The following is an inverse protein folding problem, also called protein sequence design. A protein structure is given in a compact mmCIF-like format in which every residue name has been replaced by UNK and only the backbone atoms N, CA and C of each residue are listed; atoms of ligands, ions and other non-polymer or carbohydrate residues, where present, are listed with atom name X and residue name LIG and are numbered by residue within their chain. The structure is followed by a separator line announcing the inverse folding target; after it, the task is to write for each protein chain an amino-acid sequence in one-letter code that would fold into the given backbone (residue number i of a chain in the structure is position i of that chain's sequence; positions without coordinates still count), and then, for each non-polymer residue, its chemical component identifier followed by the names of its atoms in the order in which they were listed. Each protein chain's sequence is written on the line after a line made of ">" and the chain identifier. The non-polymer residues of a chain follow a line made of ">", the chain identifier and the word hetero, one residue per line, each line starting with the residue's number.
data_IF_492949851676
#
_entry.id   IF_492949851676
#
_cell.length_a   1.000
_cell.length_b   1.000
_cell.length_c   1.000
_cell.angle_alpha   90.00
_cell.angle_beta   90.00
_cell.angle_gamma   90.00
#
_symmetry.space_group_name_H-M   'P 1'
#
loop_
_entity.id
_entity.type
_entity.pdbx_description
1 polymer ?
#
# COMPACT_ATOMS: atom_id res chain seq x y z
N UNK A 1 -6.17 10.88 17.01
CA UNK A 1 -6.27 9.88 16.92
C UNK A 1 -5.05 9.41 17.98
N UNK A 2 -5.91 8.69 19.09
CA UNK A 2 -5.62 8.50 20.49
C UNK A 2 -5.14 6.76 20.52
N UNK A 3 -4.16 6.85 19.99
CA UNK A 3 -3.67 5.40 19.84
C UNK A 3 -2.45 4.99 20.43
N UNK A 4 -2.26 4.45 21.68
CA UNK A 4 -0.86 4.53 21.80
C UNK A 4 0.07 3.98 21.53
N UNK A 5 -0.25 2.80 20.73
CA UNK A 5 0.66 2.06 19.85
C UNK A 5 0.33 1.26 18.81
N UNK A 6 1.18 1.22 17.86
CA UNK A 6 1.06 0.67 16.48
C UNK A 6 1.80 -1.19 16.63
N UNK A 7 1.48 -1.65 15.74
CA UNK A 7 2.26 -2.82 15.62
C UNK A 7 2.74 -2.90 14.00
N UNK A 8 3.68 -3.84 14.19
CA UNK A 8 3.63 -4.19 12.80
C UNK A 8 2.86 -5.17 12.37
N UNK A 9 2.71 -5.74 11.01
CA UNK A 9 1.88 -6.68 10.27
C UNK A 9 2.36 -7.91 10.35
N UNK A 10 1.76 -8.72 11.44
CA UNK A 10 2.14 -10.13 11.67
C UNK A 10 2.46 -10.87 10.76
N UNK A 11 2.21 -10.50 9.25
CA UNK A 11 2.46 -11.55 8.37
C UNK A 11 4.01 -11.31 7.80
N UNK A 12 4.81 -12.38 6.73
CA UNK A 12 5.81 -11.96 6.40
C UNK A 12 5.57 -11.20 5.23
N UNK A 13 4.69 -10.85 4.88
CA UNK A 13 4.58 -10.63 3.06
C UNK A 13 4.37 -8.72 3.47
N UNK A 14 3.73 -8.31 4.40
CA UNK A 14 3.23 -7.00 3.93
C UNK A 14 4.06 -6.37 4.94
N UNK A 15 4.72 -7.05 5.97
CA UNK A 15 4.85 -6.17 7.57
C UNK A 15 6.60 -5.57 6.72
N UNK A 16 7.32 -5.70 5.91
CA UNK A 16 8.19 -4.92 5.50
C UNK A 16 8.18 -5.54 3.80
N UNK A 17 8.10 -4.67 2.93
CA UNK A 17 8.17 -4.81 1.36
C UNK A 17 9.16 -3.18 0.69
N UNK A 18 9.93 -4.10 -0.47
CA UNK A 18 10.44 -3.45 -1.35
C UNK A 18 10.15 -3.16 -2.64
N UNK A 19 9.67 -2.32 -3.31
CA UNK A 19 8.81 -2.59 -4.30
C UNK A 19 9.68 -1.65 -5.32
N UNK A 20 10.01 -1.79 -6.89
CA UNK A 20 10.54 -1.81 -7.95
C UNK A 20 9.67 -1.44 -8.90
N UNK A 21 9.80 -0.44 -9.19
CA UNK A 21 8.32 0.07 -10.65
C UNK A 21 9.73 0.46 -11.63
N UNK A 22 9.58 -0.01 -12.83
CA UNK A 22 10.44 0.80 -14.24
C UNK A 22 9.68 1.32 -15.03
N UNK A 23 10.09 0.98 -15.84
CA UNK A 23 9.17 2.08 -17.61
C UNK A 23 7.99 1.55 -17.77
N UNK A 24 6.75 2.41 -17.41
CA UNK A 24 5.28 2.30 -17.52
C UNK A 24 4.59 2.40 -15.90
N UNK A 25 5.71 1.08 -15.48
CA UNK A 25 4.80 0.57 -14.03
C UNK A 25 4.44 1.89 -13.08
N UNK A 26 2.95 1.38 -12.35
CA UNK A 26 2.69 2.25 -11.78
C UNK A 26 1.36 1.52 -10.78
N UNK A 27 1.03 2.52 -9.40
CA UNK A 27 0.10 1.38 -9.02
C UNK A 27 -1.43 1.70 -9.51
N UNK A 28 -2.37 1.31 -9.12
CA UNK A 28 -3.66 1.43 -9.51
C UNK A 28 -4.06 2.16 -7.85
N UNK A 29 -5.26 3.17 -8.13
CA UNK A 29 -5.53 3.62 -6.97
C UNK A 29 -6.27 2.92 -6.15
N UNK A 30 -6.25 2.91 -4.80
CA UNK A 30 -6.40 1.82 -3.51
C UNK A 30 -6.53 2.31 -2.44
N UNK A 31 -7.13 1.92 -1.79
CA UNK A 31 -7.14 2.14 0.10
C UNK A 31 -6.33 0.83 0.49
N UNK A 32 -5.55 1.26 1.16
CA UNK A 32 -5.02 0.28 2.11
C UNK A 32 -5.83 -0.38 3.03
N UNK A 33 -5.14 -1.96 3.32
CA UNK A 33 -6.01 -2.40 4.35
C UNK A 33 -5.40 -2.48 6.18
N UNK A 34 -4.80 -1.83 6.03
CA UNK A 34 -3.86 -1.45 7.05
C UNK A 34 -4.01 0.01 7.54
N UNK A 35 -4.21 0.16 9.09
CA UNK A 35 -4.43 2.09 9.99
C UNK A 35 -3.46 3.11 9.15
N UNK A 36 -1.90 2.47 9.30
CA UNK A 36 -0.70 3.51 9.18
C UNK A 36 -0.03 2.80 8.20
N UNK A 37 0.43 3.04 7.39
CA UNK A 37 1.16 2.60 6.17
C UNK A 37 2.65 4.13 6.33
N UNK A 38 4.08 2.96 6.32
CA UNK A 38 5.20 4.48 6.44
C UNK A 38 5.95 3.59 4.96
N UNK A 39 6.49 4.59 4.42
CA UNK A 39 7.37 4.64 3.16
C UNK A 39 8.42 5.36 3.35
N UNK A 40 9.44 4.86 2.73
CA UNK A 40 10.82 5.34 2.69
C UNK A 40 10.94 5.32 0.82
N UNK A 41 10.70 6.52 0.25
CA UNK A 41 10.98 7.04 -0.87
C UNK A 41 12.99 6.50 -1.08
N UNK A 42 12.97 5.42 -1.78
CA UNK A 42 15.05 5.24 -1.73
C UNK A 42 15.62 5.94 -2.82
N UNK A 43 14.80 5.07 -4.39
CA UNK A 43 15.20 5.91 -5.31
C UNK A 43 13.82 6.52 -6.01
N UNK A 44 14.28 7.94 -6.87
CA UNK A 44 13.24 8.27 -7.69
C UNK A 44 13.36 8.12 -8.73
N UNK A 45 12.19 7.53 -9.69
CA UNK A 45 12.14 7.59 -11.18
C UNK A 45 12.93 8.69 -12.23
N UNK A 46 13.55 8.35 -13.28
CA UNK A 46 13.86 9.75 -13.87
C UNK A 46 12.23 10.45 -14.15
N UNK A 47 11.56 10.43 -14.42
CA UNK A 47 9.97 11.42 -14.65
C UNK A 47 9.14 10.00 -14.08
N UNK A 48 8.02 11.01 -13.69
CA UNK A 48 6.49 10.23 -12.94
C UNK A 48 7.05 9.77 -11.62
N UNK A 49 6.28 8.34 -11.29
CA UNK A 49 6.29 7.36 -10.29
C UNK A 49 5.95 8.69 -8.62
N UNK A 50 4.99 9.58 -9.06
CA UNK A 50 4.65 10.81 -8.31
C UNK A 50 3.40 9.81 -7.18
N UNK A 51 3.76 10.10 -6.09
CA UNK A 51 2.77 9.53 -5.33
C UNK A 51 1.54 10.44 -5.37
N UNK A 52 0.63 10.06 -5.22
CA UNK A 52 -1.30 10.64 -5.65
C UNK A 52 -1.84 10.39 -4.61
N UNK A 53 -3.15 11.47 -4.08
CA UNK A 53 -3.79 10.74 -3.45
C UNK A 53 -4.99 11.51 -3.40
N UNK A 54 -6.07 11.09 -3.19
CA UNK A 54 -7.24 11.79 -2.99
C UNK A 54 -7.21 11.20 -1.11
N UNK A 55 -7.44 12.83 -0.32
CA UNK A 55 -7.72 12.59 1.23
C UNK A 55 -9.45 12.13 1.65
N UNK A 56 -9.94 11.12 2.70
CA UNK A 56 -11.09 11.45 3.48
C UNK A 56 -11.90 10.40 2.00
N UNK A 57 -11.34 9.99 1.50
CA UNK A 57 -12.40 9.14 0.45
C UNK A 57 -12.90 7.74 1.25
N UNK A 58 -12.49 7.63 2.25
CA UNK A 58 -12.98 6.47 3.20
C UNK A 58 -13.33 7.18 4.39
N UNK A 59 -14.36 6.96 5.54
CA UNK A 59 -14.62 7.32 6.84
C UNK A 59 -13.73 6.59 7.55
N UNK A 60 -13.77 6.69 8.92
CA UNK A 60 -12.57 5.91 9.89
C UNK A 60 -14.01 4.68 10.28
N UNK A 61 -14.90 4.56 10.26
CA UNK A 61 -16.14 3.43 10.51
C UNK A 61 -16.04 2.38 8.76
N UNK A 62 -15.47 2.78 8.00
CA UNK A 62 -14.83 2.08 6.88
C UNK A 62 -15.73 2.48 5.80
N UNK A 63 -16.51 3.63 5.58
CA UNK A 63 -17.96 3.83 4.86
C UNK A 63 -17.01 4.58 3.49
N UNK A 64 -17.11 4.55 2.21
CA UNK A 64 -16.59 4.61 1.01
C UNK A 64 -17.42 6.10 0.69
N UNK A 65 -17.00 7.25 0.56
CA UNK A 65 -17.63 8.37 -0.20
C UNK A 65 -17.29 8.54 -1.85
N UNK A 66 -18.44 7.91 -2.33
CA UNK A 66 -18.59 7.46 -3.23
C UNK A 66 -18.20 9.10 -4.64
N UNK A 67 -18.80 9.93 -4.23
CA UNK A 67 -19.16 11.00 -4.97
C UNK A 67 -17.23 11.23 -4.81
N UNK A 68 -16.65 11.32 -4.35
CA UNK A 68 -14.95 12.31 -4.13
C UNK A 68 -14.29 10.88 -4.84
N UNK A 69 -14.54 9.52 -3.97
CA UNK A 69 -13.50 8.73 -5.27
C UNK A 69 -14.22 8.80 -7.12
N UNK A 70 -15.19 9.24 -7.01
CA UNK A 70 -15.63 9.15 -8.50
C UNK A 70 -14.97 10.54 -9.01
N UNK A 71 -14.26 11.57 -8.54
CA UNK A 71 -13.87 12.77 -8.41
C UNK A 71 -11.95 12.75 -8.98
N UNK A 72 -11.92 11.52 -7.96
CA UNK A 72 -10.24 11.12 -8.43
C UNK A 72 -10.24 10.17 -9.32
N UNK A 73 -11.16 8.84 -9.90
CA UNK A 73 -10.50 7.87 -10.80
C UNK A 73 -11.07 8.36 -11.99
N UNK A 74 -12.89 8.87 -12.03
CA UNK A 74 -13.50 8.77 -13.18
C UNK A 74 -13.22 10.13 -13.86
N UNK A 75 -13.42 11.45 -13.14
CA UNK A 75 -13.40 12.26 -13.35
C UNK A 75 -11.64 13.16 -13.89
N UNK A 76 -11.00 12.72 -12.80
CA UNK A 76 -9.64 12.66 -12.83
C UNK A 76 -9.46 14.68 -12.26
N UNK A 77 -10.75 14.63 -11.24
CA UNK A 77 -10.37 16.59 -11.31
C UNK A 77 -9.37 17.13 -10.39
N UNK A 78 -8.79 17.49 -10.76
CA UNK A 78 -7.39 18.04 -10.33
C UNK A 78 -7.27 19.00 -8.43
N UNK A 79 -8.27 19.23 -8.87
CA UNK A 79 -8.85 19.74 -6.68
C UNK A 79 -9.54 18.99 -5.76
N UNK A 80 -9.41 17.59 -6.52
CA UNK A 80 -9.87 16.16 -5.78
C UNK A 80 -8.39 15.79 -5.27
N UNK A 81 -7.40 15.35 -6.41
CA UNK A 81 -6.62 15.17 -6.44
C UNK A 81 -5.45 15.78 -6.03
N UNK A 82 -3.95 15.54 -5.18
CA UNK A 82 -2.88 16.21 -5.03
C UNK A 82 -1.90 15.25 -4.51
N UNK A 83 -0.73 16.14 -4.86
CA UNK A 83 0.52 14.89 -5.00
C UNK A 83 1.26 15.44 -3.83
N UNK A 84 1.83 14.54 -3.24
CA UNK A 84 2.67 14.50 -2.65
C UNK A 84 4.06 14.82 -2.72
N UNK A 85 5.22 15.96 -2.37
CA UNK A 85 6.17 16.19 -2.99
C UNK A 85 7.46 15.06 -2.26
N UNK A 86 8.12 14.15 -2.67
CA UNK A 86 8.79 13.56 -2.52
C UNK A 86 10.03 13.24 -3.21
N UNK A 87 10.71 13.02 -2.37
CA UNK A 87 12.73 13.04 -3.14
C UNK A 87 13.09 11.64 -2.43
N UNK A 88 14.14 10.99 -2.77
CA UNK A 88 14.75 10.13 -2.29
C UNK A 88 15.21 10.52 -0.84
N UNK A 89 14.92 9.72 0.31
CA UNK A 89 14.88 9.83 1.75
C UNK A 89 14.25 9.95 2.14
N UNK A 90 13.07 10.77 1.67
CA UNK A 90 11.71 10.99 1.98
C UNK A 90 10.70 9.95 2.98
N UNK A 91 10.82 9.89 3.96
CA UNK A 91 9.82 8.71 5.09
C UNK A 91 8.19 9.45 5.29
N UNK A 92 7.31 8.52 4.53
CA UNK A 92 6.33 9.37 4.58
C UNK A 92 5.83 8.45 5.52
N UNK A 93 4.62 9.07 6.64
CA UNK A 93 3.21 8.37 7.31
C UNK A 93 1.86 8.72 6.79
N UNK A 94 1.37 7.92 6.43
CA UNK A 94 -0.31 8.18 5.73
C UNK A 94 -1.40 7.25 6.38
N UNK A 95 -2.62 7.25 6.45
CA UNK A 95 -3.60 6.25 6.74
C UNK A 95 -4.30 5.73 5.43
N UNK A 96 -3.49 5.10 4.69
CA UNK A 96 -3.93 4.78 3.23
C UNK A 96 -5.93 4.03 3.28
N UNK A 97 -5.43 3.78 4.41
CA UNK A 97 -7.27 2.92 4.46
C UNK A 97 -8.14 4.13 4.19
N UNK A 98 -7.65 5.31 4.62
CA UNK A 98 -9.25 6.36 4.69
C UNK A 98 -8.72 7.03 3.74
N UNK A 99 -7.76 7.34 2.90
CA UNK A 99 -7.53 8.11 1.44
C UNK A 99 -6.88 7.23 0.62
N UNK A 100 -7.72 7.64 -0.39
CA UNK A 100 -7.49 6.19 -1.95
C UNK A 100 -6.02 7.10 -2.37
N UNK A 101 -5.35 6.16 -3.04
CA UNK A 101 -3.97 6.54 -3.55
C UNK A 101 -3.26 5.58 -4.50
N UNK A 102 -2.31 6.36 -5.17
CA UNK A 102 -1.91 6.13 -6.38
C UNK A 102 -0.10 5.97 -6.85
N UNK A 103 0.20 5.67 -7.45
CA UNK A 103 1.65 6.07 -8.00
C UNK A 103 1.32 6.33 -9.27
N UNK A 104 1.75 7.71 -10.12
CA UNK A 104 1.68 7.75 -11.19
C UNK A 104 2.68 6.48 -12.36
N UNK A 105 2.57 6.75 -13.42
CA UNK A 105 3.47 6.02 -14.47
C UNK A 105 4.84 6.38 -14.06
N UNK A 106 5.89 5.61 -14.39
CA UNK A 106 7.13 5.80 -14.09
C UNK A 106 7.85 5.94 -15.88
N UNK A 107 8.32 6.95 -16.35
CA UNK A 107 9.10 7.18 -17.00
C UNK A 107 10.75 6.86 -17.27
N UNK A 108 11.82 6.46 -17.73
CA UNK A 108 12.65 6.58 -18.01
C UNK A 108 13.08 4.79 -17.60
N UNK A 109 14.63 5.27 -17.66
CA UNK A 109 15.71 3.88 -17.64
C UNK A 109 15.64 3.34 -15.67
N UNK A 110 15.21 4.23 -15.11
CA UNK A 110 15.92 4.59 -13.54
C UNK A 110 14.83 3.76 -12.97
N UNK A 111 15.11 2.39 -11.70
CA UNK A 111 13.59 2.11 -11.21
C UNK A 111 13.35 2.82 -10.12
N UNK A 112 12.09 3.06 -9.79
CA UNK A 112 11.71 3.81 -8.73
C UNK A 112 11.64 3.01 -7.62
N UNK A 113 12.08 2.76 -6.67
CA UNK A 113 12.52 2.23 -5.07
C UNK A 113 11.59 2.32 -4.23
N UNK A 114 10.94 1.60 -3.31
CA UNK A 114 10.31 2.30 -2.00
C UNK A 114 9.82 1.24 -1.26
N UNK A 115 10.87 1.19 -0.15
CA UNK A 115 10.45 0.79 1.02
C UNK A 115 8.89 0.67 1.18
N UNK A 116 8.13 -0.06 1.99
CA UNK A 116 6.63 0.12 2.45
C UNK A 116 6.49 -0.86 4.06
N UNK A 117 6.28 0.05 4.56
CA UNK A 117 6.21 -0.85 5.71
C UNK A 117 4.37 -0.84 6.45
N UNK A 118 3.95 -1.66 6.84
CA UNK A 118 2.24 -1.79 7.81
C UNK A 118 2.45 -1.62 8.48
N UNK A 119 1.30 -0.91 9.52
CA UNK A 119 1.01 -0.84 11.21
C UNK A 119 -0.12 -1.01 11.27
N UNK A 120 -0.84 -1.52 12.10
CA UNK A 120 -2.01 -1.41 12.72
C UNK A 120 -2.04 -1.64 14.16
N UNK A 121 -3.42 -0.47 15.02
CA UNK A 121 -2.98 -0.97 16.27
C UNK A 121 -3.83 -2.36 17.26
N UNK A 122 -4.11 -3.33 15.88
CA UNK A 122 -4.19 -4.30 16.45
C UNK A 122 -3.37 -5.69 16.28
N UNK A 123 -3.15 -5.83 17.43
CA UNK A 123 -1.45 -6.83 17.60
C UNK A 123 -1.71 -8.16 17.08
N UNK A 124 -0.88 -8.35 16.22
CA UNK A 124 -0.95 -9.65 14.96
C UNK A 124 -1.85 -9.63 14.05
N UNK A 125 -2.36 -8.40 13.60
CA UNK A 125 -2.99 -8.45 12.37
C UNK A 125 -2.33 -8.36 11.15
N UNK A 126 -2.62 -9.56 10.38
CA UNK A 126 -2.31 -10.00 8.56
C UNK A 126 -3.19 -9.59 7.77
N UNK A 127 -2.53 -9.49 6.61
CA UNK A 127 -3.33 -9.30 5.34
C UNK A 127 -4.09 -10.38 5.10
N UNK A 128 -5.34 -10.27 4.24
CA UNK A 128 -5.98 -11.44 3.90
C UNK A 128 -5.24 -12.47 2.88
N UNK A 129 -5.46 -13.77 2.68
CA UNK A 129 -4.62 -14.31 1.84
C UNK A 129 -4.96 -14.08 0.22
N UNK A 130 -6.20 -13.70 -0.40
CA UNK A 130 -6.31 -13.80 -1.58
C UNK A 130 -5.63 -12.16 -2.25
N UNK A 131 -5.89 -11.42 -1.36
CA UNK A 131 -4.83 -10.13 -1.52
C UNK A 131 -3.40 -10.18 -1.66
N UNK A 132 -2.80 -10.98 -0.54
CA UNK A 132 -1.83 -11.87 -0.85
C UNK A 132 -0.85 -12.51 -2.09
N UNK A 133 -2.12 -13.18 -2.59
CA UNK A 133 -2.14 -14.05 -3.88
C UNK A 133 -2.07 -13.21 -5.07
N UNK A 134 -2.53 -12.20 -4.78
CA UNK A 134 -2.68 -11.76 -5.59
C UNK A 134 -1.21 -10.29 -6.20
N UNK A 135 -1.17 -10.13 -5.08
CA UNK A 135 -0.07 -9.18 -5.00
C UNK A 135 1.43 -9.69 -5.21
N UNK A 136 1.59 -11.19 -4.81
CA UNK A 136 3.02 -11.68 -4.84
C UNK A 136 2.80 -13.28 -5.77
N UNK A 137 1.91 -13.30 -5.72
CA UNK A 137 1.40 -14.70 -6.87
C UNK A 137 2.05 -16.09 -6.35
N UNK A 138 2.50 -17.08 -6.56
CA UNK A 138 3.11 -17.94 -6.21
C UNK A 138 3.51 -18.29 -5.07
N UNK A 139 4.42 -17.64 -5.09
CA UNK A 139 5.10 -17.50 -3.79
C UNK A 139 4.27 -17.71 -2.41
N UNK A 140 3.23 -17.04 -2.07
CA UNK A 140 2.11 -17.35 -1.37
C UNK A 140 0.79 -18.46 -1.14
N UNK A 141 1.14 -19.27 -1.93
CA UNK A 141 0.91 -20.49 -2.57
C UNK A 141 1.29 -20.92 -1.42
N UNK A 142 2.70 -21.52 -2.08
CA UNK A 142 3.22 -22.09 -1.74
C UNK A 142 3.63 -22.13 -0.21
N UNK A 143 3.71 -21.17 0.46
CA UNK A 143 3.98 -20.59 2.36
C UNK A 143 2.72 -20.95 2.99
N UNK A 144 1.32 -21.03 2.42
CA UNK A 144 0.26 -21.47 2.80
C UNK A 144 0.25 -22.89 2.82
N UNK A 145 0.34 -23.49 1.44
CA UNK A 145 0.81 -25.27 1.69
C UNK A 145 1.67 -25.10 2.83
N UNK A 146 2.78 -25.10 2.94
CA UNK A 146 3.64 -25.14 3.79
C UNK A 146 3.25 -25.14 5.51
N UNK A 147 2.30 -23.79 6.14
CA UNK A 147 1.61 -23.65 7.19
C UNK A 147 0.73 -24.43 7.57
N UNK A 148 0.06 -25.00 6.58
CA UNK A 148 -1.49 -25.78 6.35
C UNK A 148 -0.47 -27.42 7.17
N UNK A 149 0.43 -28.35 5.96
CA UNK A 149 1.14 -29.30 6.27
C UNK A 149 1.50 -29.22 8.14
N UNK A 150 2.44 -28.20 8.22
CA UNK A 150 3.04 -27.96 9.73
C UNK A 150 1.83 -27.72 10.80
N UNK A 151 0.68 -27.46 10.61
CA UNK A 151 -0.53 -27.57 11.42
C UNK A 151 -1.53 -28.69 11.38
N UNK A 152 -1.13 -29.82 10.56
CA UNK A 152 -2.07 -31.03 10.19
C UNK A 152 -1.42 -31.74 11.31
N UNK A 153 -2.18 -32.42 12.56
CA UNK A 153 -1.62 -33.06 13.21
C UNK A 153 -1.49 -34.33 12.39
N UNK A 154 0.18 -35.16 12.82
CA UNK A 154 0.55 -36.39 12.32
C UNK A 154 -0.54 -37.80 12.46
N UNK A 155 -1.18 -37.92 11.35
CA UNK A 155 -1.72 -39.07 10.92
C UNK A 155 -0.92 -40.78 11.66
#
# INVERSE_FOLDING_TARGET
>A
MDVAEFDQFADEYQALNVIYLGEGGCSVWHHDDNECTVTLLIQEAERGGDFVYCPDTRSLDGVDNIDRIGDAVVRKDPAAIKTLPRSAGTLTLFRGGNSLHSVTPIYGSTLRTTSIMTYDPDPGRTSNDDANRAIYGPRVQRILDERAKASSPLA
#
